data_IF_218044890798
#
_entry.id   IF_218044890798
#
_cell.length_a   1.000
_cell.length_b   1.000
_cell.length_c   1.000
_cell.angle_alpha   90.00
_cell.angle_beta   90.00
_cell.angle_gamma   90.00
#
_symmetry.space_group_name_H-M   'P 1'
#
loop_
_entity.id
_entity.type
_entity.pdbx_description
1 polymer ?
#
# COMPACT_ATOMS: atom_id res chain seq x y z
N UNK A 1 -9.01 -1.22 10.72
CA UNK A 1 -8.69 -0.53 12.00
C UNK A 1 -8.31 -1.45 13.41
N UNK A 2 -9.10 -2.29 14.30
CA UNK A 2 -9.08 -2.82 14.73
C UNK A 2 -8.14 -4.48 14.96
N UNK A 3 -7.91 -4.79 13.63
CA UNK A 3 -7.48 -6.38 13.10
C UNK A 3 -5.75 -5.43 13.33
N UNK A 4 -5.96 -4.24 13.15
CA UNK A 4 -3.77 -3.60 13.07
C UNK A 4 -3.34 -3.37 14.15
N UNK A 5 -4.55 -2.52 15.03
CA UNK A 5 -4.19 -2.92 16.23
C UNK A 5 -3.55 -4.08 16.96
N UNK A 6 -3.97 -4.78 17.01
CA UNK A 6 -4.09 -6.31 17.48
C UNK A 6 -2.71 -7.26 17.02
N UNK A 7 -2.72 -6.75 15.59
CA UNK A 7 -1.15 -7.28 15.25
C UNK A 7 0.00 -6.38 15.92
N UNK A 8 0.02 -4.98 15.68
CA UNK A 8 0.61 -4.25 16.75
C UNK A 8 0.94 -4.63 18.20
N UNK A 9 0.19 -5.63 18.79
CA UNK A 9 0.28 -5.91 20.38
C UNK A 9 0.73 -6.88 19.86
N UNK A 10 0.85 -7.90 18.77
CA UNK A 10 1.36 -9.48 19.04
C UNK A 10 3.34 -8.76 18.81
N UNK A 11 3.41 -7.89 18.81
CA UNK A 11 4.46 -7.23 17.71
C UNK A 11 5.33 -7.69 15.94
N UNK A 12 3.79 -7.78 15.58
CA UNK A 12 3.90 -7.72 13.51
C UNK A 12 4.85 -6.29 13.48
N UNK A 13 5.16 -6.17 12.60
CA UNK A 13 5.71 -4.79 12.27
C UNK A 13 4.57 -4.85 11.17
N UNK A 14 3.62 -3.62 11.27
CA UNK A 14 2.05 -3.18 10.14
C UNK A 14 2.77 -1.64 10.04
N UNK A 15 2.57 -1.39 9.13
CA UNK A 15 2.76 -0.02 8.13
C UNK A 15 1.50 0.11 7.89
N UNK A 16 1.01 1.18 7.74
CA UNK A 16 -0.48 2.01 7.47
C UNK A 16 -0.60 3.59 6.87
N UNK A 17 -0.89 3.83 5.71
CA UNK A 17 -1.26 4.90 5.29
C UNK A 17 -2.30 4.66 3.98
N UNK A 18 -2.86 6.02 3.49
CA UNK A 18 -3.73 6.04 2.44
C UNK A 18 -3.34 5.74 1.29
N UNK A 19 -4.22 5.36 0.68
CA UNK A 19 -3.80 4.96 -1.14
C UNK A 19 -2.51 6.07 -1.42
N UNK A 20 -3.35 7.55 -1.43
CA UNK A 20 -2.55 9.04 -1.90
C UNK A 20 -1.10 8.90 -0.97
N UNK A 21 -1.16 8.62 -0.17
CA UNK A 21 0.22 8.56 0.90
C UNK A 21 0.97 7.23 0.38
N UNK A 22 0.77 6.20 -0.08
CA UNK A 22 1.07 5.13 -0.47
C UNK A 22 2.02 5.18 -2.13
N UNK A 23 0.95 6.07 -2.82
CA UNK A 23 1.46 6.77 -4.20
C UNK A 23 2.82 7.47 -4.06
N UNK A 24 2.44 8.54 -3.56
CA UNK A 24 3.45 9.64 -3.51
C UNK A 24 4.31 9.22 -2.58
N UNK A 25 4.72 8.09 -1.85
CA UNK A 25 6.09 8.05 -1.33
C UNK A 25 6.69 7.06 -1.96
N UNK A 26 5.75 6.58 -3.50
CA UNK A 26 6.30 5.64 -4.45
C UNK A 26 6.57 6.05 -5.67
N UNK A 27 6.03 7.31 -5.66
CA UNK A 27 6.43 8.28 -6.44
C UNK A 27 7.81 8.87 -6.80
N UNK A 28 7.84 9.49 -5.34
CA UNK A 28 8.76 10.07 -4.72
C UNK A 28 10.13 9.09 -4.65
N UNK A 29 10.17 7.81 -4.66
CA UNK A 29 11.39 7.07 -4.29
C UNK A 29 11.96 6.96 -5.92
N UNK A 30 10.35 6.79 -7.02
CA UNK A 30 10.93 6.26 -8.64
C UNK A 30 11.45 7.47 -8.99
N UNK A 31 11.33 9.05 -8.77
CA UNK A 31 11.66 10.18 -9.00
C UNK A 31 13.35 10.51 -8.27
N UNK A 32 13.77 9.24 -7.48
CA UNK A 32 14.92 9.26 -6.92
C UNK A 32 15.62 7.81 -7.52
N UNK A 33 15.57 6.95 -8.17
CA UNK A 33 15.94 5.57 -8.83
C UNK A 33 15.47 4.96 -7.41
N UNK A 34 15.28 4.64 -6.40
CA UNK A 34 15.04 4.04 -5.09
C UNK A 34 13.81 3.40 -4.99
N UNK A 35 12.85 3.33 -5.89
CA UNK A 35 11.52 2.46 -6.05
C UNK A 35 11.55 1.17 -5.96
N UNK A 36 12.88 0.21 -5.82
CA UNK A 36 12.99 -0.68 -5.56
C UNK A 36 13.21 -1.49 -4.44
N UNK A 37 14.42 -0.35 -3.73
CA UNK A 37 14.99 -0.64 -2.42
C UNK A 37 13.75 0.07 -1.35
N UNK A 38 12.97 1.00 -1.70
CA UNK A 38 11.60 0.69 -0.80
C UNK A 38 10.70 0.32 -1.00
N UNK A 39 10.42 -0.40 -1.99
CA UNK A 39 9.25 -1.85 -2.31
C UNK A 39 9.88 -2.66 -1.45
N UNK A 40 11.14 -3.45 -1.18
CA UNK A 40 11.66 -4.21 -0.20
C UNK A 40 12.03 -3.62 1.05
N UNK A 41 11.83 -2.50 1.43
CA UNK A 41 11.82 -2.11 2.54
C UNK A 41 10.17 -2.42 3.23
N UNK A 42 9.17 -2.23 2.24
CA UNK A 42 7.81 -2.43 2.67
C UNK A 42 7.51 -4.09 2.69
N UNK A 43 8.19 -4.88 1.93
CA UNK A 43 8.34 -5.97 2.19
C UNK A 43 8.32 -6.60 3.89
N UNK A 44 9.50 -6.09 4.68
CA UNK A 44 9.54 -6.69 6.10
C UNK A 44 8.65 -5.98 6.65
N UNK A 45 7.29 -5.67 6.57
CA UNK A 45 6.24 -5.77 6.89
C UNK A 45 5.44 -6.31 7.02
N UNK A 46 4.65 -7.07 8.16
CA UNK A 46 4.14 -8.34 8.01
C UNK A 46 2.58 -7.96 7.44
N UNK A 47 2.43 -7.06 7.73
CA UNK A 47 0.77 -6.48 7.39
C UNK A 47 1.27 -4.93 6.57
N UNK A 48 0.43 -4.49 5.40
CA UNK A 48 0.35 -3.09 5.44
C UNK A 48 -0.77 -2.99 5.06
N UNK A 49 -1.60 -1.72 5.47
CA UNK A 49 -3.15 -1.12 5.01
C UNK A 49 -2.81 -0.23 4.25
N UNK A 50 -3.75 -0.20 3.15
CA UNK A 50 -3.66 0.98 2.51
C UNK A 50 -5.51 1.50 2.43
N UNK A 51 -5.19 2.58 2.63
CA UNK A 51 -6.94 3.00 3.38
C UNK A 51 -7.75 3.97 2.17
N UNK A 52 -8.89 4.11 2.41
CA UNK A 52 -9.29 5.38 1.49
C UNK A 52 -9.05 5.10 0.04
N UNK A 53 -8.85 3.56 -0.67
CA UNK A 53 -8.56 3.49 -1.79
C UNK A 53 -10.06 3.76 -2.57
N UNK A 54 -9.95 4.50 -3.63
CA UNK A 54 -11.35 4.97 -4.26
C UNK A 54 -10.89 6.35 -4.53
N UNK A 55 -10.91 7.23 -4.03
CA UNK A 55 -10.65 8.73 -3.99
C UNK A 55 -9.51 9.31 -5.01
N UNK A 56 -8.49 8.28 -5.55
CA UNK A 56 -8.12 9.09 -6.12
C UNK A 56 -8.13 8.61 -7.83
N UNK A 57 -8.40 9.87 -8.66
CA UNK A 57 -8.09 9.31 -10.18
C UNK A 57 -7.04 8.65 -10.51
N UNK A 58 -6.69 7.54 -9.99
CA UNK A 58 -5.31 7.19 -10.60
C UNK A 58 -4.60 7.28 -11.92
N UNK A 59 -4.12 8.42 -11.99
CA UNK A 59 -3.64 8.81 -12.99
C UNK A 59 -2.81 7.69 -13.03
N UNK A 60 -2.37 6.81 -14.46
CA UNK A 60 -2.03 5.28 -15.19
C UNK A 60 -0.65 5.21 -13.99
N UNK A 61 0.37 6.18 -13.73
CA UNK A 61 1.26 6.36 -13.14
C UNK A 61 1.01 5.66 -11.48
N UNK A 62 0.04 6.45 -10.79
CA UNK A 62 -0.26 6.07 -9.11
C UNK A 62 -0.86 4.64 -9.57
N UNK A 63 -1.31 4.25 -10.66
CA UNK A 63 -2.25 2.94 -10.49
C UNK A 63 -1.01 1.89 -10.66
N UNK A 64 -0.02 1.97 -11.30
CA UNK A 64 1.17 1.12 -11.66
C UNK A 64 1.82 0.98 -10.61
N UNK A 65 2.10 1.77 -9.83
CA UNK A 65 3.03 1.99 -8.46
C UNK A 65 2.15 1.00 -7.12
N UNK A 66 0.94 1.43 -7.25
CA UNK A 66 0.29 0.58 -6.45
C UNK A 66 0.11 -0.88 -6.37
N UNK A 67 -0.30 -1.32 -8.11
CA UNK A 67 -0.12 -2.51 -8.86
C UNK A 67 0.95 -2.93 -8.66
N UNK A 68 2.58 -2.26 -8.56
CA UNK A 68 3.48 -3.15 -8.11
C UNK A 68 4.15 -3.56 -6.76
N UNK A 69 3.45 -2.22 -5.86
CA UNK A 69 3.42 -2.74 -4.16
C UNK A 69 2.64 -4.11 -4.30
N UNK A 70 1.43 -4.04 -4.74
CA UNK A 70 0.75 -5.24 -4.71
C UNK A 70 1.27 -6.62 -4.97
N UNK A 71 1.80 -6.80 -6.28
CA UNK A 71 2.37 -7.48 -7.28
C UNK A 71 3.80 -8.00 -6.36
N UNK A 72 4.59 -6.77 -5.66
CA UNK A 72 5.92 -7.68 -4.83
C UNK A 72 5.49 -7.77 -3.28
N UNK A 73 4.35 -8.42 -3.15
CA UNK A 73 3.56 -8.83 -1.85
C UNK A 73 2.42 -10.27 -2.05
N UNK A 74 2.11 -10.09 -3.86
CA UNK A 74 1.47 -11.42 -3.78
C UNK A 74 2.52 -12.49 -3.26
N UNK A 75 1.85 -13.42 -2.36
CA UNK A 75 2.24 -14.86 -1.73
C UNK A 75 3.33 -14.38 -0.80
N UNK A 76 3.85 -12.98 -0.38
CA UNK A 76 5.15 -12.92 0.81
C UNK A 76 4.49 -11.95 1.63
N UNK A 77 3.43 -11.47 1.63
CA UNK A 77 3.01 -10.70 2.68
C UNK A 77 1.41 -10.23 2.75
N UNK A 78 0.64 -9.97 3.85
CA UNK A 78 -0.83 -9.52 3.51
C UNK A 78 -0.84 -7.88 3.59
N UNK A 79 -1.90 -7.91 2.49
CA UNK A 79 -2.33 -6.60 2.28
C UNK A 79 -3.83 -6.53 3.09
N UNK A 80 -4.44 -5.56 3.38
CA UNK A 80 -5.49 -5.03 3.89
C UNK A 80 -5.84 -3.71 3.17
N UNK A 81 -6.84 -3.18 2.79
CA UNK A 81 -7.70 -2.29 1.76
C UNK A 81 -8.49 -2.42 2.30
N UNK A 82 -8.98 -0.93 2.27
CA UNK A 82 -9.93 -0.56 2.97
C UNK A 82 -10.12 1.03 1.96
N UNK A 83 -11.65 0.73 1.45
CA UNK A 83 -12.21 1.97 1.08
C UNK A 83 -13.46 2.25 1.22
N UNK A 84 -14.15 3.31 1.07
CA UNK A 84 -15.41 4.42 0.96
C UNK A 84 -16.18 4.19 0.11
N UNK A 85 -16.06 3.61 -0.72
CA UNK A 85 -16.71 3.16 -1.99
C UNK A 85 -16.67 1.96 -2.45
N UNK A 86 -17.68 1.34 -3.24
CA UNK A 86 -17.74 -0.51 -3.79
C UNK A 86 -16.60 0.02 -4.41
N UNK A 87 -16.36 -1.60 -5.00
CA UNK A 87 -16.11 -1.86 -5.81
C UNK A 87 -15.63 -1.71 -7.25
N UNK A 88 -16.89 -1.32 -7.66
CA UNK A 88 -17.05 -0.77 -9.38
C UNK A 88 -17.01 0.32 -9.04
N UNK A 89 -16.43 1.28 -8.74
CA UNK A 89 -15.90 2.57 -8.43
C UNK A 89 -14.45 2.43 -8.48
N UNK A 90 -13.47 1.29 -8.52
CA UNK A 90 -12.09 1.71 -8.67
C UNK A 90 -11.49 1.53 -10.19
N UNK A 91 -12.15 1.80 -10.83
CA UNK A 91 -11.74 1.89 -12.49
C UNK A 91 -12.38 2.89 -13.59
#
# INVERSE_FOLDING_TARGET
>A
IALSLKACERGFRVAFATAQEWVSRLEAAQDRNQLETELRRLERYHLLVVDEVGYLPLERSAANLLFALVSRRYERGSIVVTSTRGFEQWG
#
